data_IF_119124619815
#
_entry.id   IF_119124619815
#
_cell.length_a   1.000
_cell.length_b   1.000
_cell.length_c   1.000
_cell.angle_alpha   90.00
_cell.angle_beta   90.00
_cell.angle_gamma   90.00
#
_symmetry.space_group_name_H-M   'P 1'
#
loop_
_entity.id
_entity.type
_entity.pdbx_description
1 polymer ?
#
# COMPACT_ATOMS: atom_id res chain seq x y z
N UNK A 1 37.24 -11.41 3.69
CA UNK A 1 35.67 -12.55 4.28
C UNK A 1 34.14 -11.65 3.47
N UNK A 2 33.37 -12.02 2.54
CA UNK A 2 32.49 -11.60 1.95
C UNK A 2 31.11 -11.91 2.94
N UNK A 3 30.47 -11.21 3.22
CA UNK A 3 29.16 -11.46 3.91
C UNK A 3 28.09 -11.49 3.09
N UNK A 4 27.10 -11.80 2.39
CA UNK A 4 25.73 -12.09 1.66
C UNK A 4 24.96 -11.63 2.46
N UNK A 5 24.10 -10.42 1.96
CA UNK A 5 22.73 -10.18 2.64
C UNK A 5 21.93 -10.99 2.30
N UNK A 6 21.39 -11.74 3.21
CA UNK A 6 19.82 -13.30 2.89
C UNK A 6 19.09 -12.19 2.48
N UNK A 7 18.54 -12.60 0.91
CA UNK A 7 17.10 -12.33 0.54
C UNK A 7 16.10 -12.16 1.42
N UNK A 8 15.50 -11.43 1.66
CA UNK A 8 13.66 -11.83 2.18
C UNK A 8 12.85 -12.17 1.85
N UNK A 9 12.17 -13.58 2.64
CA UNK A 9 11.12 -13.81 1.97
C UNK A 9 10.10 -12.87 1.00
N UNK A 10 9.74 -13.53 -0.18
CA UNK A 10 8.56 -12.66 -0.68
C UNK A 10 7.50 -13.36 -0.25
N UNK A 11 6.94 -11.71 0.05
CA UNK A 11 4.88 -11.55 0.28
C UNK A 11 4.61 -12.60 -0.55
N UNK A 12 3.09 -13.19 -0.02
CA UNK A 12 2.39 -14.10 -0.44
C UNK A 12 1.64 -13.53 -1.52
N UNK A 13 1.48 -12.11 -1.32
CA UNK A 13 0.89 -10.72 -2.56
C UNK A 13 1.69 -9.62 -2.64
N UNK A 14 1.56 -9.04 -3.74
CA UNK A 14 1.94 -7.45 -4.08
C UNK A 14 0.50 -6.84 -4.45
N UNK A 15 1.23 -5.60 -4.18
CA UNK A 15 0.12 -4.57 -3.89
C UNK A 15 0.44 -3.85 -5.41
N UNK A 16 1.42 -4.25 -6.08
CA UNK A 16 2.12 -3.53 -7.34
C UNK A 16 0.91 -3.42 -8.24
N UNK A 17 0.47 -2.22 -8.94
CA UNK A 17 -0.51 -2.10 -10.06
C UNK A 17 -1.98 -1.78 -9.13
N UNK A 18 -1.87 -2.52 -7.63
CA UNK A 18 -3.39 -1.77 -6.52
C UNK A 18 -3.49 -0.47 -6.63
N UNK A 19 -4.86 -0.07 -6.66
CA UNK A 19 -5.53 0.78 -6.15
C UNK A 19 -6.26 0.65 -4.68
N UNK A 20 -6.12 1.46 -3.71
CA UNK A 20 -6.13 1.62 -2.56
C UNK A 20 -6.82 2.61 -2.36
N UNK A 21 -8.37 2.58 -2.50
CA UNK A 21 -9.61 3.19 -2.18
C UNK A 21 -10.09 4.02 -1.06
N UNK A 22 -9.56 3.55 0.17
CA UNK A 22 -9.39 3.90 1.42
C UNK A 22 -8.73 3.23 2.42
N UNK A 23 -8.53 4.30 3.44
CA UNK A 23 -7.26 3.87 4.27
C UNK A 23 -7.48 4.53 5.55
N UNK A 24 -7.84 3.39 6.73
CA UNK A 24 -8.41 4.00 7.77
C UNK A 24 -7.23 3.31 9.20
N UNK A 25 -7.48 4.30 10.14
CA UNK A 25 -7.18 3.45 11.26
C UNK A 25 -8.41 2.58 12.37
N UNK A 26 -8.00 1.65 12.24
CA UNK A 26 -8.96 1.08 13.81
C UNK A 26 -7.98 0.86 14.71
N UNK A 27 -8.08 1.64 15.72
CA UNK A 27 -7.76 1.48 16.91
C UNK A 27 -6.01 1.70 16.78
N UNK A 28 -5.10 1.09 17.13
CA UNK A 28 -3.51 0.74 17.00
C UNK A 28 -3.70 0.52 15.53
N UNK A 29 -4.98 -0.29 14.68
CA UNK A 29 -4.08 -0.49 13.22
C UNK A 29 -4.19 0.49 12.19
N UNK A 30 -3.80 0.24 11.02
CA UNK A 30 -3.87 0.52 9.94
C UNK A 30 -4.71 -0.68 9.05
N UNK A 31 -5.92 -0.08 8.56
CA UNK A 31 -6.48 -0.78 7.19
C UNK A 31 -6.23 -0.24 5.83
N UNK A 32 -6.12 -0.68 4.66
CA UNK A 32 -6.12 -0.75 3.58
C UNK A 32 -7.00 -1.22 2.49
N UNK A 33 -7.82 -0.49 1.92
CA UNK A 33 -8.65 -1.25 1.06
C UNK A 33 -8.38 -0.91 0.10
N UNK A 34 -8.47 -2.35 -0.99
CA UNK A 34 -8.38 -2.41 -2.70
C UNK A 34 -9.06 -2.43 -3.16
N UNK A 35 -9.19 -1.69 -4.40
CA UNK A 35 -10.83 -1.77 -5.07
C UNK A 35 -10.73 -3.18 -5.62
N UNK A 36 -9.42 -3.91 -6.45
CA UNK A 36 -9.48 -4.90 -6.88
C UNK A 36 -8.91 -6.08 -6.54
N UNK A 37 -8.45 -5.96 -5.44
CA UNK A 37 -7.51 -6.50 -4.11
C UNK A 37 -6.14 -6.72 -4.41
N UNK A 38 -5.29 -7.57 -4.49
CA UNK A 38 -3.93 -7.81 -4.81
C UNK A 38 -3.51 -9.36 -5.71
N UNK A 39 -2.44 -9.50 -5.82
CA UNK A 39 -2.20 -10.46 -6.88
C UNK A 39 -1.23 -11.84 -6.13
N UNK A 40 -1.46 -13.02 -6.01
CA UNK A 40 -0.46 -13.82 -5.67
C UNK A 40 1.26 -13.63 -6.68
N UNK A 41 2.22 -13.89 -5.54
CA UNK A 41 3.47 -13.61 -6.28
C UNK A 41 3.77 -14.96 -6.32
N UNK A 42 3.17 -15.98 -6.60
CA UNK A 42 3.17 -17.68 -7.07
C UNK A 42 2.41 -17.72 -7.52
N UNK A 43 2.87 -18.79 -8.77
CA UNK A 43 1.95 -19.26 -10.11
C UNK A 43 0.95 -19.86 -9.65
N UNK A 44 -0.77 -19.79 -9.59
CA UNK A 44 -0.88 -18.88 -11.34
C UNK A 44 -1.12 -17.15 -11.27
N UNK A 45 -0.63 -16.69 -9.93
CA UNK A 45 -0.72 -15.15 -9.85
C UNK A 45 -2.39 -14.84 -10.03
N UNK A 46 -3.38 -15.25 -9.01
CA UNK A 46 -4.04 -15.21 -9.03
C UNK A 46 -4.36 -13.38 -8.41
N UNK A 47 -5.46 -12.61 -8.89
CA UNK A 47 -6.14 -11.48 -8.32
C UNK A 47 -6.91 -11.90 -7.22
N UNK A 48 -6.67 -11.33 -6.11
CA UNK A 48 -7.50 -11.80 -5.06
C UNK A 48 -8.33 -10.53 -4.65
N UNK A 49 -9.44 -10.47 -4.18
CA UNK A 49 -10.24 -9.51 -3.80
C UNK A 49 -9.86 -9.57 -2.17
N UNK A 50 -9.72 -8.37 -1.68
CA UNK A 50 -9.29 -8.21 0.28
C UNK A 50 -8.80 -6.98 0.31
N UNK A 51 -8.17 -6.93 1.57
CA UNK A 51 -7.49 -5.80 2.24
C UNK A 51 -6.84 -5.93 3.10
N UNK A 52 -5.57 -5.13 3.34
CA UNK A 52 -4.39 -5.52 4.06
C UNK A 52 -4.43 -4.60 5.17
N UNK A 53 -3.65 -5.41 6.23
CA UNK A 53 -4.18 -4.90 7.74
C UNK A 53 -2.95 -5.03 8.00
N UNK A 54 -2.10 -3.24 9.14
CA UNK A 54 -1.68 -3.53 10.00
C UNK A 54 -1.44 -3.76 11.23
N UNK A 55 -1.00 -4.42 12.14
CA UNK A 55 -1.36 -4.46 13.46
C UNK A 55 -0.46 -3.52 14.07
N UNK A 56 -0.93 -2.70 15.56
CA UNK A 56 0.21 -1.95 16.12
C UNK A 56 1.09 -0.90 15.38
N UNK A 57 0.51 -0.48 14.62
CA UNK A 57 1.35 0.31 13.73
C UNK A 57 2.15 1.47 15.21
N UNK A 58 3.46 1.79 14.93
CA UNK A 58 3.89 2.99 15.22
C UNK A 58 3.73 4.34 14.81
N UNK A 59 2.64 4.77 14.89
CA UNK A 59 1.97 5.97 14.54
C UNK A 59 2.93 7.23 14.64
N UNK A 60 3.72 7.49 15.86
CA UNK A 60 4.70 8.91 15.96
C UNK A 60 6.33 8.57 15.08
N UNK A 61 5.85 7.23 14.53
CA UNK A 61 7.17 7.05 13.28
C UNK A 61 7.14 6.77 11.98
N UNK A 62 5.42 6.52 11.70
CA UNK A 62 4.87 6.24 10.45
C UNK A 62 4.76 7.96 9.66
N UNK A 63 5.23 7.87 8.29
CA UNK A 63 4.94 9.06 7.57
C UNK A 63 4.60 8.85 6.05
N UNK A 64 4.31 9.87 5.32
CA UNK A 64 4.16 10.04 4.51
C UNK A 64 3.94 11.23 3.75
N UNK A 65 5.05 10.93 2.59
CA UNK A 65 5.76 12.06 1.72
C UNK A 65 5.07 12.47 0.30
N UNK A 66 4.65 13.66 0.45
CA UNK A 66 3.65 14.35 -0.86
C UNK A 66 4.95 14.81 -1.94
N UNK A 67 5.32 14.24 -2.84
CA UNK A 67 6.12 15.19 -4.09
C UNK A 67 5.46 15.45 -4.89
N UNK A 68 5.96 16.77 -5.44
CA UNK A 68 5.46 17.16 -6.98
C UNK A 68 6.98 18.44 -7.41
N UNK A 69 7.16 17.56 -8.99
CA UNK A 69 7.92 18.02 -9.40
C UNK A 69 7.48 19.39 -10.24
N UNK A 70 8.46 20.61 -9.86
CA UNK A 70 8.44 21.56 -10.39
C UNK A 70 9.17 22.14 -11.39
N UNK A 71 9.62 21.17 -12.13
CA UNK A 71 10.70 21.28 -13.46
C UNK A 71 10.94 19.94 -14.00
N UNK A 72 9.98 19.08 -14.07
CA UNK A 72 10.32 17.83 -14.49
C UNK A 72 11.00 18.22 -16.01
N UNK A 73 11.49 17.21 -16.56
CA UNK A 73 12.63 17.42 -17.41
C UNK A 73 12.10 15.56 -18.45
N UNK A 74 11.99 14.66 -17.81
CA UNK A 74 11.25 13.42 -18.07
C UNK A 74 10.33 12.65 -16.85
N UNK A 75 9.49 12.81 -17.02
CA UNK A 75 8.32 11.84 -16.21
C UNK A 75 8.17 12.46 -14.32
N UNK A 76 9.36 11.47 -13.74
CA UNK A 76 9.32 11.82 -12.07
C UNK A 76 10.79 12.44 -12.25
N UNK A 77 11.60 12.63 -12.73
CA UNK A 77 12.85 13.13 -12.80
C UNK A 77 13.01 14.96 -13.03
N UNK A 78 13.74 15.61 -12.02
CA UNK A 78 13.75 16.66 -11.86
C UNK A 78 13.74 17.08 -10.31
N UNK A 79 13.50 18.76 -10.37
CA UNK A 79 13.66 19.14 -9.11
C UNK A 79 12.22 19.01 -8.27
N UNK A 80 11.83 18.73 -7.20
CA UNK A 80 10.74 18.38 -6.50
C UNK A 80 10.77 19.42 -5.27
N UNK A 81 9.24 19.69 -4.77
CA UNK A 81 8.59 20.23 -3.44
C UNK A 81 8.08 19.32 -3.05
N UNK A 82 8.23 18.97 -1.69
CA UNK A 82 7.12 18.06 -1.08
C UNK A 82 6.50 18.91 0.15
N UNK A 83 6.01 17.56 0.89
CA UNK A 83 5.30 17.39 2.53
C UNK A 83 5.43 16.02 2.88
N UNK A 84 6.16 16.80 4.45
CA UNK A 84 6.15 14.95 5.46
C UNK A 84 5.07 15.18 6.53
N UNK A 85 4.27 14.23 6.56
CA UNK A 85 3.15 14.44 7.21
C UNK A 85 3.58 13.42 8.08
N UNK A 86 3.05 12.93 9.12
CA UNK A 86 2.02 12.27 9.73
C UNK A 86 1.36 11.07 9.23
N UNK A 87 1.66 9.78 9.36
CA UNK A 87 0.93 8.98 8.41
C UNK A 87 -0.98 9.09 9.18
N UNK A 88 -1.17 9.46 10.42
CA UNK A 88 -2.17 9.60 11.05
C UNK A 88 -3.07 11.23 10.29
N UNK A 89 -2.14 12.20 10.54
CA UNK A 89 -2.51 13.46 9.88
C UNK A 89 -3.14 13.31 8.33
N UNK A 90 -2.45 12.41 7.74
CA UNK A 90 -2.75 12.33 6.27
C UNK A 90 -3.72 11.36 6.07
N UNK A 91 -4.22 10.53 6.68
CA UNK A 91 -5.17 9.38 6.43
C UNK A 91 -6.56 10.38 6.63
N UNK A 92 -6.48 11.37 7.78
CA UNK A 92 -7.47 12.60 7.85
C UNK A 92 -7.85 13.24 6.87
N UNK A 93 -6.96 13.83 5.88
CA UNK A 93 -6.33 14.76 4.64
C UNK A 93 -6.98 13.96 3.52
N UNK A 94 -6.44 12.85 3.29
CA UNK A 94 -6.61 12.17 1.95
C UNK A 94 -6.96 10.47 2.01
N UNK A 95 -7.64 9.99 3.52
CA UNK A 95 -7.55 8.55 3.26
C UNK A 95 -8.41 7.70 2.59
N UNK A 96 -9.31 8.49 2.21
CA UNK A 96 -10.44 8.22 0.68
C UNK A 96 -10.40 8.88 -0.58
N UNK A 97 -9.34 9.68 -0.59
CA UNK A 97 -8.63 10.16 -1.73
C UNK A 97 -8.35 9.25 -3.15
N UNK A 98 -8.12 7.76 -2.89
CA UNK A 98 -7.44 6.74 -3.85
C UNK A 98 -5.70 6.99 -3.68
N UNK A 99 -4.98 5.99 -3.96
CA UNK A 99 -3.63 5.98 -4.35
C UNK A 99 -3.38 4.88 -4.91
N UNK A 100 -2.79 4.54 -6.28
CA UNK A 100 -2.35 3.84 -7.33
C UNK A 100 -1.21 3.50 -6.63
N UNK A 101 -0.85 2.45 -6.46
CA UNK A 101 0.03 1.55 -5.89
C UNK A 101 1.43 1.43 -7.15
N UNK A 102 2.57 1.67 -7.30
CA UNK A 102 3.30 0.94 -8.85
C UNK A 102 4.58 0.88 -8.32
N UNK A 103 4.90 1.17 -6.23
CA UNK A 103 6.12 0.13 -6.21
C UNK A 103 5.85 -0.06 -4.83
N UNK A 104 6.96 -0.97 -4.22
CA UNK A 104 6.43 -1.38 -2.59
C UNK A 104 8.05 -2.32 -2.58
N UNK A 105 8.04 -1.86 -1.10
CA UNK A 105 9.66 -2.24 -0.73
C UNK A 105 9.31 -2.72 1.26
N UNK A 106 9.70 -3.82 1.27
CA UNK A 106 9.40 -4.27 2.77
C UNK A 106 10.86 -4.69 3.44
N UNK A 107 11.10 -4.38 4.41
CA UNK A 107 11.57 -4.36 5.55
C UNK A 107 11.80 -4.71 7.16
N UNK A 108 12.42 -4.64 7.62
CA UNK A 108 11.61 -5.01 9.68
C UNK A 108 10.76 -4.26 9.77
N UNK A 109 10.27 -5.09 9.89
CA UNK A 109 9.23 -4.04 10.82
C UNK A 109 8.33 -3.11 9.81
N UNK A 110 9.11 -2.65 8.32
CA UNK A 110 8.27 -1.30 7.60
C UNK A 110 8.01 -1.90 6.33
N UNK A 111 7.26 -1.28 5.75
CA UNK A 111 6.89 -1.13 4.60
C UNK A 111 6.27 0.10 3.71
N UNK A 112 7.20 0.57 2.88
CA UNK A 112 7.03 1.64 2.01
C UNK A 112 6.26 1.35 0.64
N UNK A 113 5.02 2.09 0.42
CA UNK A 113 3.87 2.02 -0.29
C UNK A 113 4.43 3.35 -1.37
N UNK A 114 4.88 3.15 -2.56
CA UNK A 114 5.03 4.28 -3.47
C UNK A 114 3.57 4.55 -4.47
N UNK A 115 3.46 5.27 -4.81
CA UNK A 115 2.42 5.33 -5.65
C UNK A 115 1.68 6.99 -5.99
N UNK A 116 0.52 6.96 -6.67
CA UNK A 116 0.41 8.36 -7.17
C UNK A 116 -1.15 8.71 -6.33
N UNK A 117 -1.36 9.76 -5.77
CA UNK A 117 -2.67 10.30 -5.26
C UNK A 117 -3.34 10.70 -5.90
N UNK A 118 -4.60 10.24 -6.02
CA UNK A 118 -5.60 10.72 -7.12
C UNK A 118 -6.40 11.79 -6.48
N UNK A 119 -5.80 12.89 -6.04
CA UNK A 119 -6.47 14.17 -5.25
C UNK A 119 -6.68 14.73 -6.34
N UNK A 120 -7.92 15.10 -6.68
CA UNK A 120 -8.16 16.51 -7.61
C UNK A 120 -8.06 17.77 -6.92
N UNK A 121 -7.33 18.58 -8.00
CA UNK A 121 -7.00 18.83 -9.01
C UNK A 121 -6.06 17.99 -9.48
N UNK A 122 -4.86 17.48 -8.24
CA UNK A 122 -3.81 17.64 -8.71
C UNK A 122 -3.14 15.97 -8.48
N UNK A 123 -2.56 14.96 -9.68
CA UNK A 123 -2.42 13.66 -8.93
C UNK A 123 -0.86 14.14 -8.58
N UNK A 124 -0.28 13.71 -7.24
CA UNK A 124 0.70 13.82 -6.98
C UNK A 124 1.55 12.18 -6.60
N UNK A 125 2.53 12.35 -6.62
CA UNK A 125 3.46 10.98 -6.34
C UNK A 125 3.48 11.31 -4.66
N UNK A 126 3.23 10.06 -3.77
CA UNK A 126 2.99 9.87 -2.66
C UNK A 126 3.87 8.52 -2.45
N UNK A 127 4.55 8.85 -0.90
CA UNK A 127 5.27 7.56 -0.37
C UNK A 127 5.06 7.50 1.24
N UNK A 128 4.35 6.16 1.29
CA UNK A 128 3.44 5.76 2.82
C UNK A 128 4.39 4.91 3.21
N UNK A 129 5.32 5.51 4.65
CA UNK A 129 6.36 5.02 5.42
C UNK A 129 5.84 4.43 6.64
N UNK A 130 5.07 3.03 6.35
CA UNK A 130 4.52 2.58 7.62
C UNK A 130 5.19 1.55 8.68
N UNK A 131 5.34 1.61 9.85
CA UNK A 131 6.26 1.00 10.99
C UNK A 131 5.53 0.60 11.67
N UNK A 132 5.88 -0.66 11.84
CA UNK A 132 4.69 -1.85 12.95
C UNK A 132 5.36 -2.54 13.54
N UNK A 133 4.53 -2.58 15.11
CA UNK A 133 5.35 -3.71 15.93
C UNK A 133 4.59 -5.37 15.64
N UNK A 134 3.33 -5.16 14.90
CA UNK A 134 2.87 -6.00 15.25
C UNK A 134 3.07 -7.00 13.82
N UNK A 135 1.85 -7.10 13.20
CA UNK A 135 2.24 -8.05 12.07
C UNK A 135 1.25 -6.95 10.37
N UNK A 136 1.89 -7.64 9.43
CA UNK A 136 1.23 -7.16 8.30
C UNK A 136 0.11 -8.48 7.43
N UNK A 137 -1.43 -8.27 7.59
CA UNK A 137 -1.91 -9.07 7.28
C UNK A 137 -2.16 -8.30 5.69
N UNK A 138 -2.69 -9.89 4.95
CA UNK A 138 -3.79 -9.96 3.77
C UNK A 138 -4.95 -10.90 4.33
N UNK A 139 -5.84 -9.57 4.56
CA UNK A 139 -7.58 -10.23 4.84
C UNK A 139 -8.02 -10.52 3.47
N UNK A 140 -8.08 -11.81 2.53
CA UNK A 140 -8.89 -12.25 1.48
C UNK A 140 -9.96 -12.54 1.43
N UNK A 141 -10.86 -11.53 1.12
CA UNK A 141 -12.39 -12.41 0.98
C UNK A 141 -12.47 -13.88 0.20
N UNK A 142 -12.57 -14.53 0.84
CA UNK A 142 -12.68 -15.83 0.28
C UNK A 142 -14.50 -16.20 -0.28
N UNK A 143 -14.39 -16.21 -2.05
CA UNK A 143 -15.14 -16.44 -3.03
C UNK A 143 -16.05 -17.80 -2.57
N UNK A 144 -17.01 -17.66 -1.85
CA UNK A 144 -17.65 -18.95 -1.58
C UNK A 144 -17.92 -19.39 -2.84
N UNK A 145 -17.57 -20.93 -3.12
CA UNK A 145 -17.88 -21.77 -4.17
C UNK A 145 -19.38 -21.69 -4.59
N UNK A 146 -19.64 -20.74 -5.31
CA UNK A 146 -20.72 -20.94 -5.89
C UNK A 146 -21.50 -21.97 -6.13
N UNK A 147 -22.54 -22.04 -5.47
CA UNK A 147 -23.86 -23.15 -5.50
C UNK A 147 -24.11 -22.85 -6.73
N UNK A 148 -23.53 -23.58 -7.71
CA UNK A 148 -24.37 -23.71 -8.61
C UNK A 148 -25.27 -24.69 -8.65
N UNK A 149 -26.63 -24.24 -8.66
CA UNK A 149 -27.61 -25.13 -9.37
C UNK A 149 -27.55 -27.05 -9.29
N UNK A 150 -28.82 -27.06 -8.21
CA UNK A 150 -29.50 -28.11 -8.45
C UNK A 150 -30.17 -28.06 -9.91
N UNK A 151 -29.89 -29.13 -10.79
CA UNK A 151 -30.63 -29.13 -12.11
C UNK A 151 -31.72 -29.81 -11.20
N UNK A 152 -33.06 -29.06 -11.58
CA UNK A 152 -34.03 -30.47 -11.88
C UNK A 152 -34.35 -31.37 -12.96
#
# INVERSE_FOLDING_TARGET
>A
MVCKLPKFPIPPYSLHDGRIYCMEQENENLRLWLESGFVETIPPYRQVSGSVQFTEVDWGASYVYLLRYGNSRCGNVGEFHGEKLLLQTFLSLFGKEGLDVYDEAFGWNQVKLCGMLLSDPEVQECILEIRYAGEMLFDTEEQQPDTLGNPK
#
